data_IF_287038261308
#
_entry.id   IF_287038261308
#
_cell.length_a   1.000
_cell.length_b   1.000
_cell.length_c   1.000
_cell.angle_alpha   90.00
_cell.angle_beta   90.00
_cell.angle_gamma   90.00
#
_symmetry.space_group_name_H-M   'P 1'
#
loop_
_entity.id
_entity.type
_entity.pdbx_description
1 polymer ?
#
# COMPACT_ATOMS: atom_id res chain seq x y z
N UNK A 1 29.90 8.95 13.37
CA UNK A 1 28.91 8.06 12.73
C UNK A 1 29.92 7.03 12.50
N UNK A 2 29.39 5.59 13.30
CA UNK A 2 29.88 4.29 13.43
C UNK A 2 29.35 3.74 11.91
N UNK A 3 30.56 3.70 10.81
CA UNK A 3 30.38 2.58 9.64
C UNK A 3 29.72 0.83 10.34
N UNK A 4 28.12 0.88 9.87
CA UNK A 4 27.73 -0.04 10.35
C UNK A 4 28.72 -1.46 9.69
N UNK A 5 28.51 -2.49 10.86
CA UNK A 5 29.75 -3.36 10.15
C UNK A 5 28.87 -4.31 8.73
N UNK A 6 27.79 -3.85 8.09
CA UNK A 6 27.13 -4.60 7.37
C UNK A 6 27.06 -2.99 5.61
N UNK A 7 28.16 -2.29 6.01
CA UNK A 7 28.38 -1.72 4.84
C UNK A 7 28.07 -2.01 3.56
N UNK A 8 27.85 -1.77 2.63
CA UNK A 8 27.97 -2.07 0.67
C UNK A 8 28.85 -1.36 0.37
N UNK A 9 29.53 -1.03 -1.20
CA UNK A 9 29.79 -0.39 -1.62
C UNK A 9 28.93 0.22 -2.56
N UNK A 10 29.28 1.38 -3.40
CA UNK A 10 28.47 1.66 -4.67
C UNK A 10 28.67 1.01 -5.96
N UNK A 11 29.94 0.07 -5.90
CA UNK A 11 30.02 -0.82 -7.01
C UNK A 11 29.52 -2.12 -6.89
N UNK A 12 29.28 -2.62 -5.49
CA UNK A 12 28.42 -3.86 -5.09
C UNK A 12 26.54 -3.81 -5.37
N UNK A 13 26.61 -2.36 -5.08
CA UNK A 13 25.06 -1.94 -5.79
C UNK A 13 24.81 -1.73 -7.25
N UNK A 14 25.72 -1.07 -7.99
CA UNK A 14 25.97 -1.30 -9.46
C UNK A 14 25.41 -2.90 -9.85
N UNK A 15 26.57 -3.67 -9.40
CA UNK A 15 26.43 -5.21 -9.66
C UNK A 15 25.04 -5.89 -9.77
N UNK A 16 24.66 -5.73 -8.37
CA UNK A 16 23.47 -6.43 -7.69
C UNK A 16 21.88 -5.46 -9.40
N UNK A 17 22.14 -3.97 -8.80
CA UNK A 17 21.56 -3.67 -9.77
C UNK A 17 21.54 -4.07 -11.88
N UNK A 18 22.53 -4.27 -11.98
CA UNK A 18 22.87 -4.90 -13.77
C UNK A 18 21.95 -6.04 -13.40
N UNK A 19 22.19 -6.86 -12.53
CA UNK A 19 21.27 -8.46 -12.76
C UNK A 19 20.09 -7.98 -12.74
N UNK A 20 19.46 -7.21 -11.95
CA UNK A 20 17.90 -7.06 -11.82
C UNK A 20 17.26 -6.55 -13.29
N UNK A 21 17.86 -5.39 -14.34
CA UNK A 21 17.84 -4.90 -14.76
C UNK A 21 17.68 -5.97 -16.05
N UNK A 22 18.07 -6.86 -16.41
CA UNK A 22 17.53 -7.28 -17.53
C UNK A 22 16.21 -7.97 -17.47
N UNK A 23 16.36 -8.41 -16.12
CA UNK A 23 15.10 -9.11 -15.91
C UNK A 23 13.93 -8.40 -15.45
N UNK A 24 13.89 -7.23 -14.81
CA UNK A 24 12.80 -6.08 -14.47
C UNK A 24 12.52 -5.21 -15.83
N UNK A 25 13.44 -4.90 -16.79
CA UNK A 25 13.21 -3.96 -17.99
C UNK A 25 13.12 -5.04 -19.11
N UNK A 26 12.79 -6.25 -19.40
CA UNK A 26 13.00 -6.93 -20.44
C UNK A 26 11.17 -6.71 -21.21
N UNK A 27 10.09 -6.13 -19.95
CA UNK A 27 9.34 -6.02 -20.65
C UNK A 27 8.64 -4.72 -21.83
N UNK A 28 7.88 -4.91 -22.35
CA UNK A 28 7.26 -4.53 -23.48
C UNK A 28 6.73 -2.54 -23.23
N UNK A 29 7.15 -1.35 -23.58
CA UNK A 29 6.67 -0.57 -22.78
C UNK A 29 5.48 0.24 -23.97
N UNK A 30 4.64 0.85 -23.36
CA UNK A 30 3.18 1.34 -23.98
C UNK A 30 3.66 2.28 -24.85
N UNK A 31 3.16 2.05 -25.92
CA UNK A 31 3.12 3.33 -27.23
C UNK A 31 1.61 3.94 -27.61
N UNK A 32 1.79 5.29 -27.34
CA UNK A 32 0.46 5.79 -27.57
C UNK A 32 0.13 5.75 -29.01
N UNK A 33 -1.26 5.90 -29.76
CA UNK A 33 -1.96 6.18 -30.98
C UNK A 33 -1.05 7.23 -31.83
N UNK A 34 -0.05 8.02 -30.89
CA UNK A 34 0.47 9.55 -31.47
C UNK A 34 1.83 8.75 -31.83
N UNK A 35 2.57 6.83 -31.53
CA UNK A 35 3.72 6.46 -31.46
C UNK A 35 4.49 7.02 -30.31
N UNK A 36 3.97 8.42 -29.00
CA UNK A 36 5.39 8.67 -28.10
C UNK A 36 4.44 7.62 -27.30
N UNK A 37 5.83 7.26 -26.85
CA UNK A 37 5.89 6.35 -25.22
C UNK A 37 4.46 6.94 -24.43
N UNK A 38 3.30 5.77 -23.75
CA UNK A 38 2.74 6.22 -23.09
C UNK A 38 2.14 5.49 -21.94
N UNK A 39 3.29 6.19 -20.75
CA UNK A 39 3.59 5.27 -19.79
C UNK A 39 2.57 5.33 -18.64
N UNK A 40 1.82 4.12 -17.95
CA UNK A 40 0.79 3.87 -16.73
C UNK A 40 1.52 3.87 -15.69
N UNK A 41 0.72 3.98 -14.15
CA UNK A 41 1.63 3.56 -12.95
C UNK A 41 0.51 2.80 -12.14
N UNK A 42 0.61 1.68 -11.52
CA UNK A 42 -0.71 1.11 -10.72
C UNK A 42 0.17 1.42 -9.58
N UNK A 43 -1.13 1.74 -8.52
CA UNK A 43 -0.98 2.45 -7.35
C UNK A 43 -1.30 1.85 -6.36
N UNK A 44 -1.26 0.90 -5.20
CA UNK A 44 -2.13 0.14 -4.40
C UNK A 44 -1.57 1.06 -3.21
N UNK A 45 -2.88 1.80 -2.63
CA UNK A 45 -2.35 2.41 -1.41
C UNK A 45 -3.51 2.72 -0.13
N UNK A 46 -2.50 2.71 0.71
CA UNK A 46 -3.64 2.53 2.09
C UNK A 46 -2.63 2.18 3.50
N UNK A 47 -2.96 2.56 4.69
CA UNK A 47 -1.87 2.17 5.62
C UNK A 47 -1.54 1.14 6.11
N UNK A 48 -0.77 1.03 6.99
CA UNK A 48 0.29 -0.35 7.20
C UNK A 48 -0.97 -1.11 7.81
N UNK A 49 -0.94 -2.81 7.25
CA UNK A 49 -1.77 -3.83 7.20
C UNK A 49 -3.22 -3.54 6.57
N UNK A 50 -3.55 -2.71 6.05
CA UNK A 50 -4.77 -2.29 5.06
C UNK A 50 -4.93 -3.60 3.98
N UNK A 51 -3.99 -4.26 3.33
CA UNK A 51 -4.00 -5.63 2.64
C UNK A 51 -3.38 -5.31 1.41
N UNK A 52 -2.93 -4.03 1.16
CA UNK A 52 -2.43 -3.83 -0.04
C UNK A 52 -1.83 -4.77 -0.96
N UNK A 53 -0.81 -5.20 -0.18
CA UNK A 53 -0.05 -6.53 -0.81
C UNK A 53 -0.81 -7.70 -2.04
N UNK A 54 -2.18 -7.98 -0.42
CA UNK A 54 -2.90 -8.70 -1.15
C UNK A 54 -3.75 -8.47 -1.81
N UNK A 55 -4.29 -7.24 -2.11
CA UNK A 55 -5.32 -6.95 -3.26
C UNK A 55 -4.37 -6.66 -4.81
N UNK A 56 -3.07 -6.00 -4.65
CA UNK A 56 -2.11 -6.56 -5.47
C UNK A 56 -1.58 -7.76 -6.17
N UNK A 57 -1.43 -8.63 -5.16
CA UNK A 57 -0.86 -9.73 -5.52
C UNK A 57 -1.83 -10.67 -6.18
N UNK A 58 -3.02 -10.56 -5.37
CA UNK A 58 -4.09 -11.94 -5.77
C UNK A 58 -5.86 -11.26 -6.27
N UNK A 59 -5.53 -9.92 -6.58
CA UNK A 59 -6.51 -9.01 -7.42
C UNK A 59 -5.70 -8.89 -8.62
N UNK A 60 -4.89 -7.81 -8.13
CA UNK A 60 -4.51 -6.73 -9.71
C UNK A 60 -4.03 -7.18 -10.36
N UNK A 61 -2.66 -7.72 -10.32
CA UNK A 61 -1.81 -8.35 -10.49
C UNK A 61 -2.28 -10.53 -11.94
N UNK A 62 -3.37 -10.26 -10.96
CA UNK A 62 -4.19 -11.53 -12.25
C UNK A 62 -4.85 -11.25 -13.60
N UNK A 63 -4.75 -9.46 -13.14
CA UNK A 63 -5.27 -9.01 -15.01
C UNK A 63 -3.74 -8.70 -15.74
N UNK A 64 -4.27 -9.75 -16.93
CA UNK A 64 -2.88 -9.36 -18.09
C UNK A 64 -2.52 -8.04 -18.40
N UNK A 65 -3.58 -6.91 -17.86
CA UNK A 65 -3.52 -5.63 -18.30
C UNK A 65 -2.18 -5.07 -17.76
N UNK A 66 -1.61 -5.92 -16.61
CA UNK A 66 -0.49 -5.52 -15.77
C UNK A 66 0.86 -6.08 -16.14
N UNK A 67 0.80 -7.07 -16.97
CA UNK A 67 1.92 -8.00 -17.49
C UNK A 67 3.11 -7.43 -17.94
N UNK A 68 3.18 -5.76 -18.22
CA UNK A 68 4.32 -5.48 -18.75
C UNK A 68 4.35 -4.19 -17.82
N UNK A 69 3.91 -4.02 -16.23
CA UNK A 69 4.40 -3.26 -15.35
C UNK A 69 6.06 -3.64 -14.49
N UNK A 70 6.20 -2.92 -14.40
CA UNK A 70 7.53 -3.27 -13.84
C UNK A 70 7.45 -2.80 -12.22
N UNK A 71 7.70 -3.70 -11.28
CA UNK A 71 7.18 -3.49 -10.13
C UNK A 71 8.88 -2.82 -9.03
N UNK A 72 8.69 -1.84 -8.69
CA UNK A 72 9.62 -1.02 -8.40
C UNK A 72 10.21 -1.81 -6.78
N UNK A 73 9.53 -2.77 -6.05
CA UNK A 73 9.61 -2.99 -4.93
C UNK A 73 9.25 -4.36 -4.81
N UNK A 74 10.51 -5.15 -3.86
CA UNK A 74 10.20 -6.57 -3.71
C UNK A 74 10.41 -7.07 -2.54
N UNK A 75 9.67 -7.70 -1.56
CA UNK A 75 10.85 -7.85 -0.37
C UNK A 75 11.62 -8.54 -0.39
N UNK A 76 11.84 -9.74 -1.36
CA UNK A 76 12.87 -10.55 -1.43
C UNK A 76 14.03 -9.33 -1.86
N UNK A 77 13.87 -8.43 -2.81
CA UNK A 77 15.18 -7.72 -2.58
C UNK A 77 16.15 -6.85 -1.59
N UNK A 78 15.58 -7.28 -0.49
CA UNK A 78 16.01 -7.10 0.59
C UNK A 78 17.40 -8.28 0.69
N UNK A 79 16.87 -9.17 0.69
CA UNK A 79 17.75 -10.45 0.31
C UNK A 79 19.43 -10.20 -0.91
N UNK A 80 19.02 -9.47 -1.33
CA UNK A 80 19.97 -8.65 -2.46
C UNK A 80 20.81 -8.32 -2.01
N UNK A 81 21.17 -8.16 -0.19
CA UNK A 81 22.26 -6.84 0.22
C UNK A 81 23.72 -7.71 -0.06
N UNK A 82 24.45 -7.11 0.06
CA UNK A 82 25.65 -7.91 -0.18
C UNK A 82 26.13 -8.82 0.71
N UNK A 83 25.84 -8.24 1.85
CA UNK A 83 26.31 -8.99 3.53
C UNK A 83 25.18 -9.59 3.78
N UNK A 84 24.16 -9.99 3.53
CA UNK A 84 22.67 -10.83 3.61
C UNK A 84 22.66 -11.73 4.78
N UNK A 85 23.75 -12.49 3.82
CA UNK A 85 24.29 -13.86 4.44
C UNK A 85 24.82 -13.83 6.10
N UNK A 86 25.49 -13.13 6.28
CA UNK A 86 26.03 -12.64 7.51
C UNK A 86 24.86 -11.98 8.89
N UNK A 87 23.86 -11.90 8.24
CA UNK A 87 22.68 -11.64 9.37
C UNK A 87 21.08 -12.22 9.17
N UNK A 88 21.58 -12.95 8.22
CA UNK A 88 20.75 -13.68 7.71
C UNK A 88 19.69 -14.27 9.05
N UNK A 89 20.46 -14.63 9.91
CA UNK A 89 19.77 -15.49 11.04
C UNK A 89 19.36 -14.72 12.30
N UNK A 90 19.23 -13.06 12.24
CA UNK A 90 19.12 -12.54 12.85
C UNK A 90 17.60 -12.13 13.01
N UNK A 91 16.39 -11.59 13.79
CA UNK A 91 15.85 -11.51 13.66
C UNK A 91 15.15 -10.51 13.18
N UNK A 92 13.86 -10.43 12.27
CA UNK A 92 12.99 -9.99 11.52
C UNK A 92 13.87 -7.92 11.04
N UNK A 93 13.54 -7.60 13.02
CA UNK A 93 13.53 -6.26 12.99
C UNK A 93 15.05 -6.04 12.87
N UNK A 94 15.74 -6.38 13.19
CA UNK A 94 17.73 -6.06 13.13
C UNK A 94 17.66 -6.32 11.42
N UNK A 95 17.03 -7.50 10.69
CA UNK A 95 17.39 -8.06 9.20
C UNK A 95 17.00 -6.31 8.77
N UNK A 96 15.81 -6.06 8.92
CA UNK A 96 15.39 -4.36 8.05
C UNK A 96 15.92 -3.31 8.12
N UNK A 97 16.24 -3.38 9.56
CA UNK A 97 17.34 -2.02 9.28
C UNK A 97 18.46 -2.27 9.42
N UNK A 98 19.49 -3.09 9.17
CA UNK A 98 20.63 -3.22 8.08
C UNK A 98 20.46 -3.45 6.52
N UNK A 99 19.46 -4.01 5.90
CA UNK A 99 18.74 -3.28 4.90
C UNK A 99 18.19 -2.11 4.19
N UNK A 100 18.06 -0.98 4.72
CA UNK A 100 16.65 0.15 4.88
C UNK A 100 17.96 0.80 3.69
N UNK A 101 18.87 1.43 3.99
CA UNK A 101 19.86 2.40 2.92
C UNK A 101 19.84 1.62 1.81
N UNK A 102 20.04 0.04 1.88
CA UNK A 102 20.94 -0.17 0.32
C UNK A 102 19.37 -0.30 0.02
N UNK A 103 17.82 -0.59 0.56
CA UNK A 103 16.76 -0.88 -0.44
C UNK A 103 16.24 0.06 -0.96
N UNK A 104 16.47 1.26 -0.29
CA UNK A 104 16.38 2.73 -0.76
C UNK A 104 17.28 2.71 -2.06
N UNK A 105 18.21 2.58 -1.69
CA UNK A 105 19.18 3.21 -3.13
C UNK A 105 19.06 2.53 -4.72
N UNK A 106 18.93 0.99 -3.74
CA UNK A 106 18.51 0.06 -4.81
C UNK A 106 17.15 0.80 -5.49
N UNK A 107 15.73 0.77 -5.02
CA UNK A 107 14.70 1.16 -5.91
C UNK A 107 14.72 2.51 -6.12
N UNK A 108 15.36 3.43 -6.07
CA UNK A 108 15.76 4.65 -6.23
C UNK A 108 16.44 4.59 -7.59
N UNK A 109 17.53 3.68 -7.79
CA UNK A 109 18.11 3.37 -9.32
C UNK A 109 16.79 2.98 -10.15
N UNK A 110 16.09 1.96 -9.65
CA UNK A 110 15.31 1.30 -10.33
C UNK A 110 14.35 1.78 -10.93
N UNK A 111 13.40 3.29 -10.18
CA UNK A 111 12.23 4.01 -10.19
C UNK A 111 13.16 4.88 -11.23
N UNK A 112 14.64 5.14 -11.03
CA UNK A 112 15.47 6.45 -12.26
C UNK A 112 14.88 5.89 -13.80
N UNK A 113 15.69 4.83 -13.72
CA UNK A 113 15.74 3.88 -14.81
C UNK A 113 13.97 3.78 -15.48
N UNK A 114 13.63 3.62 -14.53
CA UNK A 114 11.71 3.01 -15.01
C UNK A 114 11.00 4.24 -16.23
N UNK A 115 11.29 5.48 -14.95
CA UNK A 115 11.06 6.90 -15.63
C UNK A 115 11.50 7.21 -16.50
N UNK A 116 12.86 7.28 -16.67
CA UNK A 116 14.03 7.73 -17.97
C UNK A 116 13.93 7.23 -18.98
N UNK A 117 13.10 5.89 -18.94
CA UNK A 117 12.61 5.20 -20.16
C UNK A 117 11.29 4.84 -20.46
N UNK A 118 10.23 5.27 -19.55
CA UNK A 118 9.08 5.38 -19.68
C UNK A 118 8.50 3.71 -19.48
N UNK A 119 8.75 3.06 -18.79
CA UNK A 119 7.77 1.68 -18.78
C UNK A 119 6.60 2.41 -17.43
N UNK A 120 5.90 1.23 -17.82
CA UNK A 120 4.73 1.08 -16.48
C UNK A 120 5.64 0.96 -15.49
N UNK A 121 4.81 1.23 -14.31
CA UNK A 121 5.30 0.72 -12.48
C UNK A 121 4.61 0.44 -12.16
N UNK A 122 4.59 -0.20 -11.14
CA UNK A 122 3.89 -0.53 -9.68
C UNK A 122 4.36 -0.06 -8.61
N UNK A 123 3.76 0.91 -7.65
CA UNK A 123 3.85 1.38 -6.51
C UNK A 123 2.78 0.37 -5.41
N UNK A 124 3.58 0.08 -4.30
CA UNK A 124 2.62 -0.12 -3.11
C UNK A 124 3.00 0.93 -2.11
N UNK A 125 2.29 1.50 -1.66
CA UNK A 125 2.97 2.93 -0.87
C UNK A 125 1.93 2.73 0.94
N UNK A 126 2.27 3.37 2.01
CA UNK A 126 1.64 3.03 3.12
C UNK A 126 1.05 4.07 3.80
N UNK A 127 0.90 5.33 3.07
CA UNK A 127 1.06 6.83 3.63
C UNK A 127 1.50 7.05 4.28
N UNK A 128 2.65 6.57 4.55
CA UNK A 128 3.34 6.62 6.05
C UNK A 128 4.48 8.19 6.06
N UNK A 129 4.45 8.77 4.42
CA UNK A 129 5.67 10.02 4.59
C UNK A 129 4.94 11.05 3.55
N UNK A 130 4.37 12.14 3.85
CA UNK A 130 4.23 13.21 3.37
C UNK A 130 5.01 13.62 2.09
N UNK A 131 6.19 13.17 1.89
CA UNK A 131 7.14 13.77 1.19
C UNK A 131 7.22 12.93 0.24
N UNK A 132 6.30 11.44 -0.34
CA UNK A 132 5.81 10.84 -1.21
C UNK A 132 4.81 11.44 -1.66
N UNK A 133 4.09 12.37 -1.79
CA UNK A 133 3.27 13.72 -2.16
C UNK A 133 3.80 14.54 -3.07
N UNK A 134 5.01 14.76 -2.82
CA UNK A 134 6.29 15.34 -3.70
C UNK A 134 6.09 14.10 -5.11
N UNK A 135 6.23 13.18 -4.58
CA UNK A 135 6.86 12.08 -6.21
C UNK A 135 5.69 11.94 -6.61
N UNK A 136 4.60 12.05 -6.25
CA UNK A 136 3.12 12.01 -6.97
C UNK A 136 2.96 12.84 -7.84
N UNK A 137 3.47 13.93 -7.09
CA UNK A 137 3.08 15.39 -8.04
C UNK A 137 3.80 15.67 -8.60
N UNK A 138 4.82 15.58 -8.31
CA UNK A 138 6.84 16.04 -9.51
C UNK A 138 6.09 15.44 -10.91
N UNK A 139 7.50 16.41 -11.98
CA UNK A 139 7.53 16.36 -13.09
C UNK A 139 8.13 15.00 -13.56
N UNK A 140 8.64 14.24 -12.78
CA UNK A 140 8.94 12.75 -13.17
C UNK A 140 7.56 11.73 -13.46
N UNK A 141 6.27 12.14 -13.24
CA UNK A 141 5.32 11.38 -13.41
C UNK A 141 4.51 12.33 -13.74
N UNK A 142 4.77 13.46 -14.53
CA UNK A 142 3.49 14.57 -14.63
C UNK A 142 2.68 13.70 -16.26
N UNK A 143 3.62 13.01 -17.06
CA UNK A 143 2.54 12.40 -18.10
C UNK A 143 2.56 10.87 -18.05
N UNK A 144 2.45 9.78 -16.90
CA UNK A 144 1.78 8.73 -16.21
C UNK A 144 0.37 8.46 -16.32
N UNK A 145 -0.28 8.11 -17.12
CA UNK A 145 -1.33 7.79 -16.75
C UNK A 145 -1.52 6.78 -15.43
N UNK A 146 -2.51 7.29 -14.69
CA UNK A 146 -2.53 6.73 -12.95
C UNK A 146 -3.63 5.86 -13.21
N UNK A 147 -3.38 4.61 -12.69
CA UNK A 147 -4.12 4.03 -12.11
C UNK A 147 -3.96 3.59 -10.37
N UNK A 148 -5.65 4.41 -9.36
CA UNK A 148 -5.29 4.52 -7.77
C UNK A 148 -6.17 3.49 -7.28
N UNK A 149 -5.55 3.01 -6.47
CA UNK A 149 -6.32 1.75 -5.92
C UNK A 149 -6.38 2.14 -3.93
N UNK A 150 -7.17 2.69 -3.71
CA UNK A 150 -7.03 3.20 -1.69
C UNK A 150 -7.89 2.15 -1.57
N UNK A 151 -7.08 1.59 -0.55
CA UNK A 151 -7.81 1.20 0.56
C UNK A 151 -8.02 1.55 1.88
N UNK A 152 -9.01 1.64 2.01
CA UNK A 152 -9.69 2.49 3.57
C UNK A 152 -10.16 1.61 4.56
N UNK A 153 -9.90 1.60 5.85
CA UNK A 153 -10.04 -0.12 7.18
C UNK A 153 -10.61 1.07 8.66
N UNK A 154 -11.41 0.25 9.17
CA UNK A 154 -11.25 0.76 10.40
C UNK A 154 -9.86 0.67 11.05
N UNK A 155 -9.75 1.89 12.05
CA UNK A 155 -8.66 1.50 12.72
C UNK A 155 -8.39 0.55 13.54
N UNK A 156 -9.04 0.21 14.51
CA UNK A 156 -9.32 -0.94 15.13
C UNK A 156 -9.21 -2.32 14.00
N UNK A 157 -9.29 -2.50 12.83
CA UNK A 157 -9.43 -3.94 12.02
C UNK A 157 -8.27 -3.96 11.62
N UNK A 158 -7.46 -2.59 11.34
CA UNK A 158 -5.90 -2.83 11.10
C UNK A 158 -4.91 -2.93 12.03
N UNK A 159 -4.92 -3.00 12.86
CA UNK A 159 -4.24 -2.58 14.15
C UNK A 159 -4.43 -4.43 14.78
N UNK A 160 -5.61 -4.84 15.00
CA UNK A 160 -5.69 -6.36 15.14
C UNK A 160 -4.74 -7.02 13.99
N UNK A 161 -5.27 -6.98 12.84
CA UNK A 161 -4.59 -7.43 11.48
C UNK A 161 -3.32 -7.37 11.73
N UNK A 162 -2.18 -6.56 11.82
CA UNK A 162 -1.12 -5.94 12.07
C UNK A 162 -0.58 -6.88 13.15
N UNK A 163 -0.99 -7.54 14.33
CA UNK A 163 -1.00 -7.95 15.33
C UNK A 163 -0.82 -9.36 14.81
N UNK A 164 -2.32 -9.74 14.14
CA UNK A 164 -2.30 -11.19 13.59
C UNK A 164 -1.18 -11.69 12.62
N UNK A 165 -0.64 -10.47 11.97
CA UNK A 165 0.11 -10.92 10.72
C UNK A 165 1.61 -10.82 11.11
N UNK A 166 1.77 -10.19 12.19
CA UNK A 166 3.45 -10.23 12.83
C UNK A 166 3.37 -11.48 14.21
N UNK A 167 2.12 -11.93 14.44
CA UNK A 167 2.30 -13.55 15.31
C UNK A 167 2.45 -14.37 14.00
N UNK A 168 1.82 -14.49 13.08
CA UNK A 168 1.60 -15.40 11.78
C UNK A 168 3.07 -15.57 11.52
N UNK A 169 3.50 -14.47 11.45
CA UNK A 169 4.61 -14.66 10.75
C UNK A 169 6.24 -15.42 11.86
N UNK A 170 5.91 -14.68 13.22
CA UNK A 170 6.83 -15.14 13.81
C UNK A 170 6.74 -17.05 14.47
N UNK A 171 5.57 -17.25 14.05
CA UNK A 171 4.77 -18.81 13.94
C UNK A 171 5.54 -19.76 12.60
N UNK A 172 5.70 -19.26 11.76
CA UNK A 172 5.99 -19.55 10.70
C UNK A 172 8.05 -19.16 9.92
N UNK A 173 8.55 -18.42 10.80
CA UNK A 173 10.11 -18.07 10.72
C UNK A 173 9.83 -17.14 10.02
N UNK A 174 8.69 -16.76 9.44
CA UNK A 174 9.30 -15.43 8.30
C UNK A 174 9.29 -14.16 8.48
N UNK A 175 9.32 -13.12 7.71
CA UNK A 175 10.09 -11.65 7.95
C UNK A 175 8.74 -10.83 8.28
N UNK A 176 8.07 -10.56 9.53
CA UNK A 176 7.20 -9.32 9.33
C UNK A 176 7.51 -8.61 10.87
N UNK A 177 6.71 -7.17 11.21
CA UNK A 177 7.15 -6.37 11.96
C UNK A 177 5.66 -6.13 12.92
N UNK A 178 5.74 -6.06 13.94
CA UNK A 178 4.78 -4.91 14.83
C UNK A 178 4.53 -3.84 14.55
N UNK A 179 3.55 -3.37 14.18
CA UNK A 179 2.78 -1.97 14.00
C UNK A 179 2.27 -1.26 15.33
N UNK A 180 2.82 -0.16 15.70
CA UNK A 180 2.34 0.73 16.77
C UNK A 180 1.24 0.98 16.00
N UNK A 181 -0.02 1.56 17.13
CA UNK A 181 -0.84 2.05 16.38
C UNK A 181 -0.47 3.94 16.10
N UNK A 182 0.53 4.38 16.73
CA UNK A 182 0.82 5.74 16.59
C UNK A 182 1.31 5.69 15.41
N UNK A 183 1.78 4.50 14.56
CA UNK A 183 2.32 4.77 13.15
C UNK A 183 1.20 4.75 12.15
N UNK A 184 -0.14 4.37 12.49
CA UNK A 184 -1.38 4.17 11.55
C UNK A 184 -2.04 5.78 11.53
N UNK A 185 -1.67 5.93 12.84
CA UNK A 185 -2.57 7.40 13.14
C UNK A 185 -1.78 8.05 12.30
N UNK A 186 0.22 7.78 12.34
CA UNK A 186 0.57 9.24 11.74
C UNK A 186 0.72 8.77 9.87
N UNK A 187 0.01 7.36 9.65
CA UNK A 187 -0.33 7.35 8.31
C UNK A 187 -1.88 8.19 7.56
N UNK A 188 -2.45 7.70 8.94
CA UNK A 188 -3.78 8.60 8.66
C UNK A 188 -3.45 10.60 8.12
N UNK A 189 -2.89 10.74 9.34
CA UNK A 189 -2.47 11.58 9.31
C UNK A 189 -1.57 12.34 7.76
N UNK A 190 -0.69 11.45 7.21
CA UNK A 190 -0.32 11.68 5.78
C UNK A 190 -1.27 11.63 5.02
N UNK A 191 -2.45 11.15 5.11
CA UNK A 191 -3.42 10.96 4.27
C UNK A 191 -3.99 11.88 3.14
N UNK A 192 -4.24 13.00 4.18
CA UNK A 192 -4.72 13.97 2.99
C UNK A 192 -3.87 14.65 2.27
N UNK A 193 -2.39 14.95 2.61
CA UNK A 193 -1.66 15.52 1.05
C UNK A 193 -1.10 14.29 0.43
N UNK A 194 -1.29 13.04 0.96
CA UNK A 194 -0.96 12.02 -0.28
C UNK A 194 -2.38 11.80 -1.03
N UNK A 195 -3.49 11.91 -0.82
CA UNK A 195 -4.49 11.61 -1.68
C UNK A 195 -4.91 12.93 -2.21
N UNK A 196 -4.60 14.01 -1.77
CA UNK A 196 -4.84 14.99 -2.50
C UNK A 196 -3.79 15.48 -4.00
N UNK A 197 -2.43 14.39 -3.87
CA UNK A 197 -1.34 14.31 -4.69
C UNK A 197 -2.22 13.18 -5.96
N UNK A 198 -2.83 12.01 -5.50
CA UNK A 198 -3.25 11.04 -6.31
C UNK A 198 -4.45 11.80 -7.07
N UNK A 199 -5.71 12.79 -6.53
CA UNK A 199 -6.35 13.27 -7.37
C UNK A 199 -5.86 13.87 -8.25
N UNK A 200 -4.81 14.98 -7.73
CA UNK A 200 -4.22 15.83 -8.93
C UNK A 200 -3.30 15.25 -9.90
N UNK A 201 -2.81 14.18 -9.84
CA UNK A 201 -1.99 13.22 -10.74
C UNK A 201 -2.63 12.35 -11.76
N UNK A 202 -4.24 11.75 -11.51
CA UNK A 202 -5.33 11.42 -12.13
C UNK A 202 -5.96 12.53 -13.03
N UNK A 203 -5.70 13.76 -12.65
CA UNK A 203 -6.12 14.64 -13.68
C UNK A 203 -5.40 15.27 -14.92
N UNK A 204 -3.87 15.03 -14.94
CA UNK A 204 -3.12 15.35 -15.73
C UNK A 204 -3.25 14.60 -17.18
N UNK A 205 -3.40 12.91 -16.96
CA UNK A 205 -3.62 11.97 -18.63
C UNK A 205 -5.24 11.46 -18.17
N UNK A 206 -5.76 11.71 -20.07
CA UNK A 206 -6.67 11.40 -19.70
C UNK A 206 -6.58 9.39 -19.56
N UNK A 207 -8.12 8.92 -19.07
CA UNK A 207 -7.72 7.31 -18.59
C UNK A 207 -7.15 7.17 -17.53
N UNK A 208 -7.11 8.05 -16.29
CA UNK A 208 -6.45 7.91 -15.08
C UNK A 208 -7.54 7.44 -14.23
N UNK A 209 -7.56 7.07 -13.76
CA UNK A 209 -8.35 6.25 -12.68
C UNK A 209 -8.37 6.04 -11.15
N UNK A 210 -9.28 6.31 -10.54
CA UNK A 210 -8.63 6.40 -8.76
C UNK A 210 -10.45 5.84 -8.06
N UNK A 211 -9.84 4.49 -7.30
CA UNK A 211 -11.12 3.92 -6.59
C UNK A 211 -11.04 3.58 -5.33
N UNK A 212 -11.90 3.56 -4.62
CA UNK A 212 -11.87 2.74 -3.32
C UNK A 212 -12.60 2.23 -2.27
N UNK A 213 -11.91 1.74 -1.67
CA UNK A 213 -12.56 0.10 -1.24
C UNK A 213 -12.29 0.21 0.38
N UNK A 214 -13.58 -0.43 0.72
CA UNK A 214 -13.55 -0.64 2.06
C UNK A 214 -12.57 -2.19 2.86
N UNK A 215 -11.98 -2.52 3.82
CA UNK A 215 -12.01 -3.53 4.11
C UNK A 215 -11.82 -3.13 6.07
N UNK A 216 -12.34 -4.67 6.51
CA UNK A 216 -12.91 -4.73 7.50
C UNK A 216 -13.10 -6.52 7.92
N UNK A 217 -14.11 -6.42 9.20
CA UNK A 217 -14.28 -7.31 9.99
C UNK A 217 -15.39 -8.14 8.77
N UNK A 218 -15.59 -9.36 9.27
CA UNK A 218 -17.16 -9.82 8.50
C UNK A 218 -16.87 -9.97 7.74
N UNK A 219 -18.08 -9.14 6.75
CA UNK A 219 -18.05 -9.41 4.98
C UNK A 219 -17.43 -8.64 4.23
N UNK A 220 -16.62 -7.91 5.13
CA UNK A 220 -15.75 -6.63 4.51
C UNK A 220 -14.15 -7.26 4.46
N UNK A 221 -14.14 -8.28 4.87
CA UNK A 221 -12.75 -9.07 5.11
C UNK A 221 -11.79 -9.07 3.65
N UNK A 222 -12.93 -9.29 2.61
CA UNK A 222 -12.57 -9.73 1.44
C UNK A 222 -12.84 -7.95 0.66
N UNK A 223 -12.63 -6.73 1.19
CA UNK A 223 -13.17 -6.03 0.44
C UNK A 223 -14.35 -5.57 -0.50
N UNK A 224 -14.15 -4.10 0.00
CA UNK A 224 -15.63 -3.91 -1.09
C UNK A 224 -15.36 -2.90 -1.36
N UNK A 225 -15.41 -2.23 -3.13
CA UNK A 225 -15.30 -1.39 -3.87
C UNK A 225 -16.33 -0.66 -3.30
N UNK A 226 -16.16 0.68 -3.21
CA UNK A 226 -17.14 1.47 -2.55
C UNK A 226 -17.63 2.80 -4.34
N UNK A 227 -16.38 3.49 -4.82
CA UNK A 227 -16.24 4.13 -5.53
C UNK A 227 -15.41 4.18 -6.69
N UNK A 228 -15.39 4.74 -7.74
CA UNK A 228 -14.40 4.75 -8.39
C UNK A 228 -15.04 5.88 -9.49
N UNK A 229 -13.91 6.57 -9.95
CA UNK A 229 -13.42 7.80 -10.64
C UNK A 229 -12.86 7.87 -11.92
N UNK A 230 -12.80 7.98 -12.90
CA UNK A 230 -12.19 8.64 -13.76
C UNK A 230 -11.88 9.80 -14.26
N UNK A 231 -10.63 10.15 -15.37
CA UNK A 231 -10.49 11.49 -16.12
C UNK A 231 -10.73 11.54 -17.20
N UNK A 232 -11.90 11.68 -17.81
CA UNK A 232 -11.84 11.47 -19.32
C UNK A 232 -11.40 13.00 -19.83
N UNK A 233 -11.69 13.61 -19.45
CA UNK A 233 -11.01 15.09 -19.68
C UNK A 233 -10.03 15.30 -18.51
N UNK A 234 -9.08 16.11 -18.92
CA UNK A 234 -7.89 16.60 -18.53
C UNK A 234 -8.76 17.60 -17.42
N UNK A 235 -8.16 17.82 -16.03
CA UNK A 235 -8.50 18.72 -15.17
C UNK A 235 -10.06 18.11 -14.67
N UNK A 236 -10.51 17.29 -14.64
CA UNK A 236 -12.04 16.41 -14.25
C UNK A 236 -11.84 15.66 -13.70
N UNK A 237 -11.97 14.50 -12.82
CA UNK A 237 -12.04 13.78 -12.23
C UNK A 237 -14.21 13.27 -11.90
N UNK A 238 -14.41 12.43 -12.85
CA UNK A 238 -15.77 11.94 -13.02
C UNK A 238 -16.22 10.65 -12.38
N UNK A 239 -17.02 10.69 -10.96
CA UNK A 239 -17.89 9.03 -10.93
C UNK A 239 -17.93 8.17 -11.73
N UNK A 240 -17.96 6.91 -11.78
CA UNK A 240 -18.12 6.20 -12.88
C UNK A 240 -18.51 4.69 -12.38
N UNK A 241 -19.57 3.85 -12.74
CA UNK A 241 -20.33 2.83 -12.46
C UNK A 241 -19.08 2.13 -12.24
N UNK A 242 -18.84 0.88 -11.43
CA UNK A 242 -18.58 -0.12 -11.58
C UNK A 242 -18.70 -1.44 -11.48
N UNK A 243 -18.43 -2.43 -11.86
CA UNK A 243 -19.02 -3.87 -11.37
C UNK A 243 -17.69 -4.63 -10.41
N UNK A 244 -18.61 -5.01 -9.58
CA UNK A 244 -17.73 -5.72 -8.32
C UNK A 244 -17.36 -7.26 -8.48
N UNK A 245 -16.65 -8.16 -7.46
CA UNK A 245 -15.95 -9.34 -8.20
C UNK A 245 -16.81 -10.42 -8.07
N UNK A 246 -18.45 -9.73 -7.66
CA UNK A 246 -19.53 -10.80 -7.94
C UNK A 246 -20.17 -10.93 -9.47
N UNK A 247 -19.96 -9.59 -10.04
CA UNK A 247 -19.98 -9.19 -11.30
C UNK A 247 -21.11 -8.45 -11.29
N UNK A 248 -21.72 -7.66 -10.10
CA UNK A 248 -22.90 -6.82 -9.99
C UNK A 248 -22.56 -5.57 -10.39
N UNK A 249 -23.21 -4.73 -11.27
CA UNK A 249 -23.05 -3.39 -11.53
C UNK A 249 -23.44 -2.73 -10.57
N UNK A 250 -22.29 -1.34 -10.11
CA UNK A 250 -23.10 -0.49 -8.86
C UNK A 250 -23.29 0.91 -9.45
N UNK A 251 -24.16 1.89 -10.02
CA UNK A 251 -24.31 2.94 -10.74
C UNK A 251 -23.73 4.02 -9.78
N UNK A 252 -23.19 5.14 -10.46
CA UNK A 252 -22.79 6.29 -10.01
C UNK A 252 -23.99 6.91 -8.32
N UNK A 253 -25.01 6.31 -8.79
CA UNK A 253 -26.03 6.81 -7.92
C UNK A 253 -26.48 5.84 -6.65
N UNK A 254 -25.85 4.93 -6.81
CA UNK A 254 -25.82 3.29 -5.57
C UNK A 254 -24.72 3.94 -4.53
N UNK A 255 -23.42 4.64 -5.12
CA UNK A 255 -22.42 4.94 -4.56
C UNK A 255 -22.44 5.45 -3.35
N UNK A 256 -21.85 5.57 -1.81
CA UNK A 256 -22.03 5.79 -1.41
C UNK A 256 -21.00 6.90 -0.79
N UNK A 257 -20.30 6.61 -1.42
CA UNK A 257 -18.87 7.71 -1.24
C UNK A 257 -18.88 8.16 -2.78
N UNK A 258 -18.09 9.20 -3.09
CA UNK A 258 -17.39 9.80 -4.37
C UNK A 258 -16.54 10.67 -4.25
N UNK A 259 -15.70 10.24 -5.64
CA UNK A 259 -13.73 11.35 -5.69
C UNK A 259 -14.61 12.05 -6.81
N UNK A 260 -15.06 13.67 -6.79
CA UNK A 260 -15.05 14.28 -7.80
C UNK A 260 -14.58 15.38 -7.60
N UNK A 261 -13.62 16.02 -8.97
CA UNK A 261 -12.86 17.17 -9.05
C UNK A 261 -13.11 18.02 -9.96
N UNK A 262 -13.36 19.04 -10.50
CA UNK A 262 -13.17 19.51 -11.19
C UNK A 262 -13.04 21.21 -11.25
N UNK A 263 -13.71 22.02 -12.07
CA UNK A 263 -13.73 23.51 -12.12
C UNK A 263 -14.66 23.96 -10.77
N UNK A 264 -15.68 23.38 -11.63
CA UNK A 264 -17.14 23.72 -10.01
C UNK A 264 -16.90 22.63 -8.86
N UNK A 265 -16.22 21.72 -8.87
CA UNK A 265 -15.87 20.97 -7.73
C UNK A 265 -14.25 21.05 -7.13
N UNK A 266 -13.84 22.09 -6.96
CA UNK A 266 -12.10 22.07 -6.75
C UNK A 266 -11.55 21.86 -5.91
N UNK A 267 -12.01 21.20 -4.38
CA UNK A 267 -11.53 20.66 -3.68
C UNK A 267 -11.65 19.25 -3.50
N UNK A 268 -10.36 18.79 -3.14
CA UNK A 268 -10.03 17.42 -3.31
C UNK A 268 -11.03 16.36 -2.25
N UNK A 269 -11.38 15.37 -2.45
CA UNK A 269 -12.61 14.93 -1.72
C UNK A 269 -12.38 13.08 -1.25
N UNK A 270 -11.22 12.70 -1.97
CA UNK A 270 -10.67 11.21 -1.51
C UNK A 270 -10.73 11.41 -0.19
N UNK A 271 -9.82 12.57 0.86
CA UNK A 271 -9.44 12.07 1.56
C UNK A 271 -10.78 12.35 2.53
N UNK A 272 -11.64 12.94 2.57
CA UNK A 272 -12.86 12.98 3.61
C UNK A 272 -13.54 11.70 3.06
N UNK A 273 -13.71 10.92 2.25
CA UNK A 273 -14.64 9.65 2.33
C UNK A 273 -13.61 8.67 2.69
N UNK A 274 -11.76 8.82 3.01
CA UNK A 274 -11.04 7.60 3.51
C UNK A 274 -11.18 7.98 5.03
N UNK A 275 -10.93 9.20 5.37
CA UNK A 275 -11.36 9.56 6.68
C UNK A 275 -12.86 9.28 7.58
N UNK A 276 -13.41 9.37 6.64
CA UNK A 276 -15.30 8.78 7.47
C UNK A 276 -14.74 7.37 7.22
N UNK A 277 -14.22 6.11 6.41
CA UNK A 277 -14.09 5.29 6.83
C UNK A 277 -13.29 4.65 7.99
N UNK A 278 -11.85 5.56 7.97
CA UNK A 278 -11.12 4.88 8.83
C UNK A 278 -11.00 5.47 10.42
N UNK A 279 -12.27 6.45 10.84
CA UNK A 279 -12.67 6.94 11.83
C UNK A 279 -14.20 5.74 12.03
N UNK A 280 -14.85 5.44 11.32
CA UNK A 280 -15.68 4.83 11.45
C UNK A 280 -15.61 3.71 12.85
N UNK A 281 -16.95 3.33 14.14
CA UNK A 281 -16.70 2.85 14.89
C UNK A 281 -16.80 1.04 14.51
N UNK A 282 -16.44 0.21 15.46
CA UNK A 282 -17.17 -1.17 14.81
C UNK A 282 -18.13 -1.12 15.16
N UNK A 283 -19.47 -1.19 15.47
CA UNK A 283 -20.81 -1.19 15.51
C UNK A 283 -21.40 -2.57 15.09
N UNK A 284 -21.05 -3.25 14.65
CA UNK A 284 -22.07 -4.51 13.60
C UNK A 284 -21.48 -5.54 14.81
N UNK A 285 -22.38 -6.03 15.58
CA UNK A 285 -22.93 -7.18 16.57
C UNK A 285 -21.37 -8.34 16.20
N UNK A 286 -21.84 -9.28 14.93
CA UNK A 286 -20.89 -9.78 14.30
C UNK A 286 -19.36 -9.18 14.36
N UNK A 287 -19.05 -7.95 13.69
CA UNK A 287 -17.98 -7.40 13.33
C UNK A 287 -16.97 -7.20 14.99
N UNK A 288 -17.61 -6.64 15.88
CA UNK A 288 -17.69 -6.71 17.39
C UNK A 288 -16.76 -7.89 18.14
N UNK A 289 -17.98 -8.80 17.77
CA UNK A 289 -17.54 -10.35 18.18
C UNK A 289 -16.50 -11.00 17.73
N UNK A 290 -16.13 -10.86 16.26
CA UNK A 290 -15.11 -11.46 15.61
C UNK A 290 -13.50 -10.33 16.08
N UNK A 291 -13.76 -9.10 16.38
CA UNK A 291 -12.64 -8.25 16.75
C UNK A 291 -12.32 -8.52 18.26
N UNK A 292 -13.36 -9.27 18.85
CA UNK A 292 -13.15 -9.76 20.83
C UNK A 292 -12.47 -10.78 20.13
N UNK A 293 -12.99 -11.97 19.61
CA UNK A 293 -12.08 -13.33 19.17
C UNK A 293 -10.74 -13.11 18.58
N UNK A 294 -10.22 -12.29 17.64
CA UNK A 294 -8.98 -12.03 16.86
C UNK A 294 -7.98 -11.44 18.31
N UNK A 295 -8.53 -10.42 19.28
CA UNK A 295 -7.75 -9.78 20.25
C UNK A 295 -7.33 -10.96 21.38
N UNK A 296 -8.56 -11.82 21.73
CA UNK A 296 -8.21 -12.89 22.52
C UNK A 296 -7.07 -14.23 22.03
N UNK A 297 -7.50 -14.61 20.74
CA UNK A 297 -6.58 -15.44 19.85
C UNK A 297 -5.45 -14.73 20.08
N UNK A 298 -4.92 -13.56 20.00
CA UNK A 298 -3.86 -12.77 19.94
C UNK A 298 -2.85 -13.03 21.02
N UNK A 299 -4.01 -12.76 22.59
CA UNK A 299 -3.52 -12.43 23.82
C UNK A 299 -2.75 -14.43 23.84
N UNK A 300 -3.60 -15.13 23.60
CA UNK A 300 -3.03 -16.20 24.20
C UNK A 300 -1.85 -16.64 23.05
N UNK A 301 -1.39 -16.57 21.98
CA UNK A 301 -0.46 -16.58 21.05
C UNK A 301 0.84 -15.85 21.39
N UNK A 302 0.75 -14.98 21.57
CA UNK A 302 1.37 -14.01 22.37
C UNK A 302 2.65 -14.45 23.64
N UNK A 303 1.83 -15.32 24.06
CA UNK A 303 2.50 -16.50 24.86
C UNK A 303 3.64 -17.04 24.88
N UNK A 304 3.86 -17.73 23.71
CA UNK A 304 4.78 -18.33 22.75
C UNK A 304 5.79 -17.95 22.65
N UNK A 305 5.69 -16.36 22.12
CA UNK A 305 6.38 -15.56 21.62
C UNK A 305 6.76 -14.14 22.33
N UNK A 306 6.83 -14.59 23.64
CA UNK A 306 6.74 -13.17 24.68
C UNK A 306 7.91 -12.08 25.09
N UNK A 307 9.30 -13.20 24.71
CA UNK A 307 10.20 -12.04 24.39
C UNK A 307 10.57 -11.59 23.06
N UNK A 308 9.92 -11.78 21.82
CA UNK A 308 10.15 -11.17 20.68
C UNK A 308 8.76 -10.21 20.32
N UNK A 309 7.62 -10.27 21.26
CA UNK A 309 6.51 -9.22 21.23
C UNK A 309 6.60 -8.00 22.36
N UNK A 310 5.94 -6.94 21.17
CA UNK A 310 6.65 -5.69 22.15
C UNK A 310 5.74 -5.87 23.66
N UNK A 311 6.62 -4.90 24.59
CA UNK A 311 6.37 -5.33 26.40
C UNK A 311 4.43 -5.04 26.53
N UNK A 312 4.24 -3.38 25.29
CA UNK A 312 2.50 -3.35 25.88
C UNK A 312 1.64 -3.77 25.11
N UNK A 313 2.05 -4.71 23.98
CA UNK A 313 1.12 -5.68 23.35
C UNK A 313 0.26 -6.08 23.87
N UNK A 314 0.37 -7.04 25.45
CA UNK A 314 -0.86 -7.49 26.24
C UNK A 314 -1.92 -6.40 26.55
N UNK A 315 -0.87 -5.11 27.51
CA UNK A 315 -2.37 -4.13 27.72
C UNK A 315 -3.30 -3.70 26.22
N UNK A 316 -2.51 -3.75 24.94
CA UNK A 316 -3.65 -3.14 24.20
C UNK A 316 -4.30 -4.42 23.85
N UNK A 317 -3.81 -5.08 23.63
CA UNK A 317 -4.98 -6.76 23.48
C UNK A 317 -6.09 -7.00 24.03
N UNK A 318 -6.01 -6.62 25.83
CA UNK A 318 -6.99 -6.58 26.74
C UNK A 318 -7.77 -5.19 26.61
N UNK A 319 -6.88 -4.03 25.79
CA UNK A 319 -8.10 -3.30 25.95
C UNK A 319 -8.98 -3.21 24.58
N UNK A 320 -8.70 -3.75 23.67
CA UNK A 320 -9.41 -4.53 22.70
C UNK A 320 -10.73 -5.72 23.48
N UNK A 321 -10.41 -6.46 24.16
CA UNK A 321 -10.90 -7.39 24.77
C UNK A 321 -12.12 -6.66 25.25
N UNK A 322 -11.94 -5.70 26.52
CA UNK A 322 -12.51 -4.95 27.35
C UNK A 322 -13.92 -3.93 26.03
N UNK A 323 -13.34 -3.46 25.15
CA UNK A 323 -13.87 -2.78 24.37
C UNK A 323 -15.41 -3.07 23.39
N UNK A 324 -14.63 -4.47 23.02
CA UNK A 324 -15.69 -5.75 22.35
C UNK A 324 -16.26 -6.24 23.28
N UNK A 325 -16.42 -6.69 24.81
CA UNK A 325 -17.02 -7.60 25.98
C UNK A 325 -18.20 -7.38 26.11
N UNK A 326 -18.77 -5.88 25.71
CA UNK A 326 -20.26 -5.44 25.57
C UNK A 326 -20.87 -6.20 24.29
#
# INVERSE_FOLDING_TARGET
>A
MSATHYSYTPAELDAIYRTLETTLFGVKRDIGEDGRPSPKILIVAGVQGSGKTYMLNNTLLKDPRYSNYVRLYLESFRELHPRYAEFADQDVTSRYKHTETFIWELCSRIFSHAHKNKFNIIMETALDTRAFANVISGEELADYQFDVHLIGCKKDFVHLSTIKRALDALENGTLERFVDIASIETSIDNAEVILNAFETACMRVSGSTISMYERGFGELRNRKMLCSSRCDQITTLTPKAFTDEKGTIHSVQEQTHRIVRSEQYPVPCSFASFTALVNAPVTGQQDRQEAWQEAYSALARMRTFWQQTPPRLAETLWSYIKKYTA
#
